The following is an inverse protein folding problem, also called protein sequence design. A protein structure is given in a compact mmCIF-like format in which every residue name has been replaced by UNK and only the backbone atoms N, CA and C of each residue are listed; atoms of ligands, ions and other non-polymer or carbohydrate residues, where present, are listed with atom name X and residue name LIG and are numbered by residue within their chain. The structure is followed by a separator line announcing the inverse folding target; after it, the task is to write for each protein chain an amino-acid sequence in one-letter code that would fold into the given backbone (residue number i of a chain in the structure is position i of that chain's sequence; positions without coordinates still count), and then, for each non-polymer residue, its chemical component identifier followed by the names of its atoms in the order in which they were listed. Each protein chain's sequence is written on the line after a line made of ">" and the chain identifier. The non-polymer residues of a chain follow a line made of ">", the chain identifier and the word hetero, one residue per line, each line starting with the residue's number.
data_IF_694880103070
#
_entry.id   IF_694880103070
#
_cell.length_a   1.000
_cell.length_b   1.000
_cell.length_c   1.000
_cell.angle_alpha   90.00
_cell.angle_beta   90.00
_cell.angle_gamma   90.00
#
_symmetry.space_group_name_H-M   'P 1'
#
loop_
_entity.id
_entity.type
_entity.pdbx_description
1 polymer ?
#
# COMPACT_ATOMS: atom_id res chain seq x y z
N UNK A 1 20.58 -15.11 3.80
CA UNK A 1 19.98 -13.78 4.31
C UNK A 1 18.83 -13.77 4.69
N UNK A 2 17.66 -13.54 5.67
CA UNK A 2 16.47 -13.48 5.92
C UNK A 2 15.97 -13.03 4.55
N UNK A 3 14.62 -13.90 3.93
CA UNK A 3 13.93 -13.45 3.11
C UNK A 3 13.04 -12.03 3.54
N UNK A 4 13.04 -10.87 3.05
CA UNK A 4 12.87 -9.96 2.98
C UNK A 4 11.15 -9.45 2.77
N UNK A 5 10.37 -9.43 3.72
CA UNK A 5 8.79 -9.84 3.49
C UNK A 5 7.88 -8.37 3.31
N UNK A 6 6.90 -8.48 2.73
CA UNK A 6 6.03 -7.47 2.66
C UNK A 6 4.16 -7.49 3.25
N UNK A 7 3.75 -6.72 3.58
CA UNK A 7 2.34 -7.14 4.30
C UNK A 7 2.08 -6.77 2.81
N UNK A 8 0.44 -7.01 2.45
CA UNK A 8 -0.63 -6.92 1.89
C UNK A 8 -1.97 -6.73 2.45
N UNK A 9 -2.23 -5.80 2.67
CA UNK A 9 -4.25 -6.03 3.10
C UNK A 9 -4.96 -5.56 2.26
N UNK A 10 -6.00 -7.23 2.44
CA UNK A 10 -6.81 -6.91 1.33
C UNK A 10 -8.29 -6.95 1.67
N UNK A 11 -8.80 -7.12 1.00
CA UNK A 11 -10.81 -7.05 1.28
C UNK A 11 -11.83 -7.86 0.20
N UNK A 12 -12.68 -8.49 0.31
CA UNK A 12 -13.66 -8.60 -1.09
C UNK A 12 -14.01 -7.27 -1.50
N UNK A 13 -14.00 -7.68 -3.24
CA UNK A 13 -13.98 -6.50 -3.27
C UNK A 13 -12.46 -5.27 -4.12
N UNK A 14 -11.67 -6.01 -3.84
CA UNK A 14 -10.38 -5.03 -3.86
C UNK A 14 -10.49 -5.26 -5.78
N UNK A 15 -9.81 -4.23 -5.95
CA UNK A 15 -9.39 -4.10 -7.32
C UNK A 15 -8.34 -5.27 -7.76
N UNK A 16 -8.83 -5.65 -9.18
CA UNK A 16 -8.16 -6.97 -9.66
C UNK A 16 -7.18 -6.92 -9.84
N UNK A 17 -6.60 -5.63 -10.95
CA UNK A 17 -5.09 -5.28 -10.97
C UNK A 17 -4.50 -5.06 -9.68
N UNK A 18 -5.02 -4.22 -8.90
CA UNK A 18 -4.35 -3.31 -7.64
C UNK A 18 -4.04 -4.46 -6.81
N UNK A 19 -4.15 -5.98 -7.21
CA UNK A 19 -3.73 -6.86 -5.93
C UNK A 19 -3.13 -7.93 -6.94
N UNK A 20 -3.00 -8.27 -7.94
CA UNK A 20 -2.88 -9.42 -8.73
C UNK A 20 -1.56 -8.97 -9.46
N UNK A 21 -1.14 -7.82 -9.57
CA UNK A 21 0.16 -7.27 -10.73
C UNK A 21 1.02 -6.88 -9.13
N UNK A 22 0.84 -6.01 -8.18
CA UNK A 22 2.05 -5.82 -7.10
C UNK A 22 2.40 -6.98 -6.73
N UNK A 23 1.02 -8.15 -6.09
CA UNK A 23 1.35 -9.22 -5.19
C UNK A 23 2.73 -10.27 -6.28
N UNK A 24 2.36 -10.04 -8.15
CA UNK A 24 3.54 -11.04 -8.16
C UNK A 24 4.85 -10.21 -8.44
N UNK A 25 4.67 -8.92 -9.02
CA UNK A 25 5.58 -8.08 -9.29
C UNK A 25 6.90 -7.79 -8.35
N UNK A 26 5.99 -7.93 -6.84
CA UNK A 26 6.77 -7.65 -5.76
C UNK A 26 7.74 -9.08 -4.98
N UNK A 27 6.91 -9.94 -5.63
CA UNK A 27 7.75 -11.64 -5.89
C UNK A 27 8.80 -11.58 -6.86
N UNK A 28 8.52 -11.37 -7.76
CA UNK A 28 9.52 -11.37 -8.64
C UNK A 28 10.60 -10.41 -8.45
N UNK A 29 10.40 -9.29 -7.74
CA UNK A 29 11.61 -8.47 -7.71
C UNK A 29 12.59 -9.07 -5.80
N UNK A 30 11.76 -9.87 -5.38
CA UNK A 30 12.55 -10.76 -4.23
C UNK A 30 11.60 -10.97 -2.64
N UNK A 31 10.97 -10.63 -3.00
CA UNK A 31 10.39 -10.22 -1.57
C UNK A 31 9.09 -11.14 -1.31
N UNK A 32 8.99 -11.86 0.07
CA UNK A 32 8.15 -12.67 0.29
C UNK A 32 6.64 -11.64 0.36
N UNK A 33 5.75 -11.67 -0.17
CA UNK A 33 4.89 -10.73 0.34
C UNK A 33 3.20 -12.10 0.84
N UNK A 34 2.73 -11.20 1.81
CA UNK A 34 2.28 -12.19 3.00
C UNK A 34 0.60 -11.31 2.78
N UNK A 35 -0.25 -11.77 1.81
CA UNK A 35 -1.70 -11.21 1.66
C UNK A 35 -2.88 -11.84 2.32
N UNK A 36 -3.37 -10.63 3.47
CA UNK A 36 -4.29 -10.96 4.58
C UNK A 36 -5.15 -10.42 4.27
N UNK A 37 -6.42 -11.31 4.83
CA UNK A 37 -8.31 -9.78 4.95
C UNK A 37 -8.76 -10.14 6.51
N UNK A 38 -8.93 -9.16 7.53
CA UNK A 38 -9.79 -9.26 8.31
C UNK A 38 -10.53 -10.61 8.39
N UNK A 39 -10.63 -11.35 9.49
CA UNK A 39 -12.00 -12.38 9.50
C UNK A 39 -11.21 -13.52 8.51
N UNK A 40 -10.41 -13.72 8.28
CA UNK A 40 -10.19 -14.81 6.96
C UNK A 40 -8.76 -15.13 7.37
N UNK A 41 -8.63 -16.66 6.96
CA UNK A 41 -7.59 -17.47 6.84
C UNK A 41 -6.52 -17.63 5.67
N UNK A 42 -5.32 -18.11 5.57
CA UNK A 42 -4.62 -18.60 5.13
C UNK A 42 -4.93 -20.03 4.16
N UNK A 43 -5.41 -20.03 2.74
CA UNK A 43 -6.33 -20.70 1.71
C UNK A 43 -7.71 -20.33 1.53
N UNK A 44 -8.14 -19.77 2.40
CA UNK A 44 -8.94 -18.89 2.16
C UNK A 44 -8.99 -16.90 0.70
N UNK A 45 -10.39 -17.07 0.26
CA UNK A 45 -9.84 -15.69 -1.02
C UNK A 45 -10.72 -14.69 -0.71
N UNK A 46 -10.16 -13.74 -1.25
CA UNK A 46 -11.40 -12.71 -1.33
C UNK A 46 -11.47 -12.37 -3.15
N UNK A 47 -12.82 -12.17 -2.84
CA UNK A 47 -13.29 -11.64 -4.35
C UNK A 47 -12.91 -10.52 -4.36
N UNK A 48 -12.37 -10.46 -6.26
CA UNK A 48 -12.03 -9.12 -6.72
C UNK A 48 -13.07 -8.39 -7.43
N UNK A 49 -12.61 -6.67 -7.64
CA UNK A 49 -13.11 -6.67 -8.75
C UNK A 49 -12.55 -5.95 -9.56
N UNK A 50 -13.03 -5.89 -11.34
CA UNK A 50 -12.82 -5.24 -12.38
C UNK A 50 -13.11 -3.92 -12.34
N UNK A 51 -12.56 -2.54 -12.44
CA UNK A 51 -12.65 -1.17 -12.64
C UNK A 51 -11.96 -0.76 -13.83
N UNK A 52 -13.10 -0.58 -14.73
CA UNK A 52 -12.60 0.11 -16.20
C UNK A 52 -13.05 1.25 -16.11
N UNK A 53 -11.60 2.37 -16.63
CA UNK A 53 -12.06 3.66 -17.18
C UNK A 53 -12.71 4.00 -19.05
N UNK A 54 -14.20 3.43 -18.77
CA UNK A 54 -14.59 3.15 -20.16
C UNK A 54 -15.30 4.62 -20.81
N UNK A 55 -14.97 5.62 -20.28
CA UNK A 55 -15.41 7.41 -21.25
C UNK A 55 -16.61 7.84 -19.65
N UNK A 56 -17.42 7.03 -19.08
CA UNK A 56 -18.45 7.65 -18.11
C UNK A 56 -17.99 8.79 -17.01
N UNK A 57 -18.72 9.27 -16.11
CA UNK A 57 -18.03 10.21 -15.17
C UNK A 57 -17.10 9.31 -14.01
N UNK A 58 -17.21 8.19 -14.03
CA UNK A 58 -17.19 7.25 -12.68
C UNK A 58 -16.19 5.49 -13.69
N UNK A 59 -15.68 5.22 -12.88
CA UNK A 59 -15.40 3.50 -13.45
C UNK A 59 -16.28 2.96 -13.30
N UNK A 60 -16.42 2.13 -14.57
CA UNK A 60 -17.39 0.41 -14.30
C UNK A 60 -16.71 -0.35 -13.12
N UNK A 61 -17.43 -1.36 -12.78
CA UNK A 61 -17.63 -2.33 -12.05
C UNK A 61 -17.91 -3.53 -12.70
N UNK A 62 -17.17 -4.87 -13.12
CA UNK A 62 -17.51 -6.02 -13.16
C UNK A 62 -16.45 -6.93 -12.02
N UNK A 63 -17.08 -8.29 -11.78
CA UNK A 63 -16.63 -9.23 -11.00
C UNK A 63 -15.40 -9.38 -11.57
N UNK A 64 -14.37 -9.56 -10.64
CA UNK A 64 -13.14 -10.18 -10.89
C UNK A 64 -13.11 -11.85 -10.72
N UNK A 65 -11.54 -11.85 -10.25
CA UNK A 65 -10.71 -13.08 -10.20
C UNK A 65 -11.28 -13.51 -8.34
N UNK A 66 -10.93 -14.92 -7.81
CA UNK A 66 -11.20 -15.02 -6.53
C UNK A 66 -9.48 -14.83 -6.04
N UNK A 67 -9.04 -14.09 -5.09
CA UNK A 67 -7.67 -13.84 -4.68
C UNK A 67 -7.57 -14.49 -3.52
N UNK A 68 -6.31 -15.92 -3.87
CA UNK A 68 -6.61 -16.51 -2.81
C UNK A 68 -5.77 -16.10 -1.71
N UNK A 69 -5.55 -15.94 -0.52
CA UNK A 69 -4.86 -15.35 0.54
C UNK A 69 -4.02 -16.50 1.12
N UNK A 70 -2.52 -16.22 0.98
CA UNK A 70 -1.46 -16.92 1.56
C UNK A 70 -0.86 -16.85 3.04
N UNK A 71 -1.52 -16.00 3.90
CA UNK A 71 -1.16 -15.68 5.48
C UNK A 71 -2.61 -15.30 6.37
N UNK A 72 -2.58 -15.37 7.45
CA UNK A 72 -3.85 -15.65 8.51
C UNK A 72 -4.02 -14.08 9.66
N UNK A 73 -4.75 -12.98 9.03
CA UNK A 73 -4.32 -11.78 9.14
C UNK A 73 -4.72 -12.05 10.89
N UNK A 74 -4.89 -12.64 11.79
CA UNK A 74 -4.69 -12.81 13.18
C UNK A 74 -3.63 -13.38 13.80
N UNK A 75 -2.73 -13.86 12.54
CA UNK A 75 -1.31 -14.13 12.92
C UNK A 75 -0.11 -13.28 12.81
N UNK A 76 -0.32 -12.33 11.92
CA UNK A 76 0.59 -11.10 11.52
C UNK A 76 0.80 -10.51 12.85
N UNK A 77 2.27 -10.59 12.92
CA UNK A 77 3.00 -9.93 13.69
C UNK A 77 3.80 -8.51 12.68
N UNK A 78 3.18 -7.28 13.00
CA UNK A 78 3.64 -6.15 11.49
C UNK A 78 5.16 -5.99 11.52
N UNK A 79 5.79 -6.12 13.44
CA UNK A 79 7.20 -5.95 13.13
C UNK A 79 7.88 -6.99 12.36
N UNK A 80 7.82 -8.20 11.47
CA UNK A 80 8.48 -8.58 10.58
C UNK A 80 8.54 -8.75 9.48
N UNK A 81 7.89 -7.36 9.01
CA UNK A 81 7.66 -6.54 7.76
C UNK A 81 8.36 -5.49 7.44
N UNK A 82 9.04 -5.77 6.43
CA UNK A 82 9.76 -4.01 6.00
C UNK A 82 8.67 -3.27 5.40
N UNK A 83 7.36 -3.61 4.96
CA UNK A 83 6.93 -2.55 4.31
C UNK A 83 5.10 -3.00 4.20
N UNK A 84 4.31 -2.01 3.62
CA UNK A 84 3.38 -2.36 3.69
C UNK A 84 2.35 -1.88 2.55
N UNK A 85 1.75 -2.95 1.73
CA UNK A 85 1.11 -2.63 0.40
C UNK A 85 -0.76 -2.47 0.70
N UNK A 86 -1.55 -1.53 -0.03
CA UNK A 86 -2.52 -1.23 0.21
C UNK A 86 -3.35 -0.88 -0.90
N UNK A 87 -3.74 -1.83 -1.75
CA UNK A 87 -4.81 -1.66 -3.16
C UNK A 87 -6.12 -1.16 -2.70
N UNK A 88 -6.45 -0.99 -3.82
CA UNK A 88 -8.06 0.08 -3.56
C UNK A 88 -9.02 -0.72 -3.80
N UNK A 89 -9.85 -0.20 -4.93
CA UNK A 89 -11.01 -1.01 -5.00
C UNK A 89 -12.07 -0.20 -4.05
N UNK A 90 -13.05 -1.50 -3.82
CA UNK A 90 -14.16 -1.36 -2.71
C UNK A 90 -13.73 -1.48 -1.39
N UNK A 91 -12.71 -2.58 -1.43
CA UNK A 91 -12.46 -3.14 -0.27
C UNK A 91 -11.85 -1.51 0.97
N UNK A 92 -10.79 -0.67 0.81
CA UNK A 92 -10.85 0.29 1.67
C UNK A 92 -12.05 0.79 2.10
N UNK A 93 -13.16 1.04 1.78
CA UNK A 93 -14.65 1.44 2.33
C UNK A 93 -14.95 1.07 3.52
N UNK A 94 -14.88 -0.22 3.57
CA UNK A 94 -14.97 -1.48 4.91
C UNK A 94 -14.00 -1.68 5.95
N UNK A 95 -12.73 -1.97 4.61
CA UNK A 95 -11.71 -2.39 6.15
C UNK A 95 -11.16 -0.90 6.73
N UNK A 96 -11.55 0.29 6.52
CA UNK A 96 -11.40 1.37 7.34
C UNK A 96 -12.26 1.89 8.73
N UNK A 97 -13.10 0.76 8.67
CA UNK A 97 -13.90 0.44 9.97
C UNK A 97 -13.47 -0.72 10.78
N UNK A 98 -12.50 -1.19 10.65
CA UNK A 98 -11.67 -2.15 11.27
C UNK A 98 -10.33 -1.61 12.33
N UNK A 99 -10.63 -1.23 13.67
CA UNK A 99 -9.60 -0.81 14.35
C UNK A 99 -8.09 -2.01 14.12
N UNK A 100 -8.29 -3.18 14.04
CA UNK A 100 -6.56 -3.64 13.94
C UNK A 100 -6.09 -3.32 12.35
N UNK A 101 -6.50 -3.16 11.44
CA UNK A 101 -6.39 -2.85 10.15
C UNK A 101 -5.62 -1.17 10.24
N UNK A 102 -6.49 -0.07 11.12
CA UNK A 102 -5.93 1.22 11.55
C UNK A 102 -4.70 1.18 12.53
N UNK A 103 -4.63 0.22 13.33
CA UNK A 103 -3.31 -0.20 14.29
C UNK A 103 -2.15 -0.78 12.90
N UNK A 104 -2.24 -1.55 12.09
CA UNK A 104 -1.52 -2.16 11.70
C UNK A 104 -0.46 -0.71 10.15
N UNK A 105 -1.73 -0.06 9.70
CA UNK A 105 -1.09 1.24 8.82
C UNK A 105 -0.91 2.37 10.01
N UNK A 106 -1.12 2.48 11.26
CA UNK A 106 -0.47 3.23 12.07
C UNK A 106 0.91 2.52 12.45
N UNK A 107 1.08 1.19 12.78
CA UNK A 107 2.27 1.00 13.03
C UNK A 107 3.80 0.64 11.59
N UNK A 108 2.88 1.05 10.90
CA UNK A 108 3.63 0.94 9.31
C UNK A 108 4.52 2.49 9.59
N UNK A 109 3.91 3.46 9.34
CA UNK A 109 3.81 4.91 9.94
C UNK A 109 4.54 5.46 11.28
N UNK A 110 4.55 4.90 12.19
CA UNK A 110 5.14 5.37 13.03
C UNK A 110 6.52 4.42 13.35
N UNK A 111 6.67 3.35 13.01
CA UNK A 111 8.35 2.93 12.45
C UNK A 111 8.72 3.13 11.24
N UNK A 112 8.35 4.02 11.03
CA UNK A 112 9.16 4.58 9.69
C UNK A 112 9.08 3.64 8.50
N UNK A 113 8.56 2.43 8.78
CA UNK A 113 8.05 1.59 7.52
C UNK A 113 7.79 2.10 6.24
N UNK A 114 8.02 1.98 5.06
CA UNK A 114 7.58 2.04 3.56
C UNK A 114 6.18 1.76 3.75
N UNK A 115 5.42 2.44 3.38
CA UNK A 115 3.85 1.91 2.51
C UNK A 115 3.45 2.07 0.98
N UNK A 116 3.30 1.49 0.75
CA UNK A 116 2.50 2.17 -0.43
C UNK A 116 1.22 1.75 -0.83
N UNK A 117 0.38 2.75 -1.49
CA UNK A 117 -1.17 2.71 -1.28
C UNK A 117 -1.68 3.81 -2.65
N UNK A 118 -2.69 2.77 -2.92
CA UNK A 118 -2.88 3.08 -4.21
C UNK A 118 -4.97 3.33 -4.41
N UNK A 119 -5.03 3.74 -5.09
CA UNK A 119 -6.53 4.37 -5.63
C UNK A 119 -7.52 4.54 -4.19
N UNK A 120 -7.97 3.99 -3.65
CA UNK A 120 -9.07 4.27 -2.99
C UNK A 120 -8.39 3.63 -1.47
N UNK A 121 -7.29 2.95 -1.38
CA UNK A 121 -6.61 3.34 0.03
C UNK A 121 -6.20 4.40 0.45
N UNK A 122 -5.94 5.62 0.06
CA UNK A 122 -6.20 6.97 0.30
C UNK A 122 -7.48 6.67 1.76
N UNK A 123 -8.55 6.25 1.53
CA UNK A 123 -9.26 5.88 2.55
C UNK A 123 -9.12 5.41 3.48
N UNK A 124 -8.08 4.12 3.81
CA UNK A 124 -7.47 3.54 5.13
C UNK A 124 -6.34 4.24 5.88
N UNK A 125 -5.69 5.63 5.20
CA UNK A 125 -4.75 6.03 5.66
C UNK A 125 -5.18 7.62 6.24
N UNK A 126 -6.58 8.01 5.25
CA UNK A 126 -6.80 8.98 6.36
C UNK A 126 -7.92 8.57 7.71
N UNK A 127 -8.43 7.29 7.80
CA UNK A 127 -9.21 6.84 8.84
C UNK A 127 -7.85 6.47 9.98
N UNK A 128 -6.86 5.89 9.60
CA UNK A 128 -5.75 5.86 9.82
C UNK A 128 -4.94 6.76 10.68
N UNK A 129 -4.94 8.20 10.48
CA UNK A 129 -4.96 9.84 10.47
C UNK A 129 -3.19 9.45 10.68
N UNK A 130 -2.70 8.72 9.63
CA UNK A 130 -1.70 8.94 9.03
C UNK A 130 -0.95 9.74 7.85
N UNK A 131 -2.50 10.84 7.33
CA UNK A 131 -1.56 11.54 6.30
C UNK A 131 -1.47 13.17 6.70
N UNK A 132 -1.39 13.57 7.25
CA UNK A 132 -1.37 15.45 7.85
C UNK A 132 -0.01 15.65 7.78
N UNK A 133 -0.10 16.64 6.91
CA UNK A 133 0.96 17.41 6.16
C UNK A 133 2.05 16.45 4.98
N UNK A 134 1.42 15.60 4.43
CA UNK A 134 2.10 14.83 3.65
C UNK A 134 1.39 14.76 1.95
N UNK A 135 2.57 14.60 1.55
CA UNK A 135 1.73 14.33 -0.14
C UNK A 135 1.29 13.75 -0.66
N UNK A 136 0.00 13.18 -0.86
CA UNK A 136 -0.47 12.05 -1.47
C UNK A 136 -1.43 11.77 -2.83
N UNK A 137 -1.06 11.04 -3.92
CA UNK A 137 -2.07 10.78 -4.97
C UNK A 137 -2.73 9.63 -4.49
N UNK A 138 -4.13 9.69 -4.91
CA UNK A 138 -5.68 8.72 -4.81
C UNK A 138 -6.20 8.43 -5.77
N UNK A 139 -7.28 7.75 -6.21
CA UNK A 139 -8.36 8.39 -6.96
C UNK A 139 -9.15 9.58 -7.08
N UNK A 140 -8.98 10.24 -8.04
CA UNK A 140 -9.96 12.07 -7.95
C UNK A 140 -10.68 11.77 -6.77
N UNK A 141 -11.65 10.60 -6.92
CA UNK A 141 -12.70 11.25 -5.92
C UNK A 141 -12.51 10.86 -4.21
N UNK A 142 -11.10 10.47 -3.87
CA UNK A 142 -10.97 10.81 -2.30
C UNK A 142 -9.71 12.04 -2.14
N UNK A 143 -9.81 12.74 -3.08
CA UNK A 143 -9.11 14.03 -2.40
C UNK A 143 -9.63 14.40 -1.65
N UNK A 144 -11.57 14.99 -1.35
CA UNK A 144 -12.06 15.50 -0.50
C UNK A 144 -11.47 14.79 0.79
N UNK A 145 -11.20 13.66 1.24
CA UNK A 145 -11.09 12.51 2.29
C UNK A 145 -9.69 12.62 2.60
N UNK A 146 -8.82 12.90 1.36
CA UNK A 146 -7.29 13.51 2.10
C UNK A 146 -7.11 14.74 2.32
N UNK A 147 -7.66 16.03 2.06
CA UNK A 147 -7.69 16.87 2.21
C UNK A 147 -8.20 17.03 3.77
N UNK A 148 -9.62 16.63 4.09
CA UNK A 148 -10.09 15.96 5.55
C UNK A 148 -9.22 15.79 6.77
N UNK A 149 -8.76 15.29 5.87
CA UNK A 149 -7.27 14.44 7.21
C UNK A 149 -6.08 14.84 7.30
N UNK A 150 -5.81 16.27 6.54
CA UNK A 150 -4.88 17.33 6.72
C UNK A 150 -3.83 16.55 5.95
N UNK A 151 -4.07 15.94 5.01
CA UNK A 151 -2.97 15.65 3.75
C UNK A 151 -2.99 16.73 2.13
N UNK A 152 -1.68 16.31 1.98
CA UNK A 152 -2.03 17.58 0.31
C UNK A 152 -1.98 16.66 -0.89
N UNK A 153 -3.55 16.40 -1.38
CA UNK A 153 -3.87 15.95 -2.30
C UNK A 153 -2.50 16.54 -3.80
N UNK A 154 -2.27 15.73 -4.53
CA UNK A 154 -1.52 16.06 -5.61
C UNK A 154 -2.37 15.13 -6.69
N UNK A 155 -2.62 16.05 -7.38
CA UNK A 155 -2.87 15.39 -8.70
C UNK A 155 -1.94 14.96 -9.66
N UNK A 156 -1.99 13.99 -9.96
CA UNK A 156 -0.64 13.75 -11.07
C UNK A 156 -1.46 12.65 -12.42
N UNK A 157 -1.04 12.29 -13.23
CA UNK A 157 -1.38 11.34 -14.49
C UNK A 157 -1.44 10.20 -14.12
N UNK A 158 -2.51 9.45 -14.37
CA UNK A 158 -3.07 7.96 -13.79
C UNK A 158 -1.91 7.05 -14.30
N UNK A 159 -1.02 7.60 -15.11
CA UNK A 159 0.08 6.76 -15.09
C UNK A 159 1.12 7.26 -14.39
N UNK A 160 1.26 7.78 -13.36
CA UNK A 160 2.57 8.53 -12.38
C UNK A 160 1.91 8.19 -10.87
N UNK A 161 3.09 8.49 -9.92
CA UNK A 161 3.12 8.12 -8.38
C UNK A 161 3.50 9.29 -7.66
N UNK A 162 3.25 9.25 -6.48
CA UNK A 162 3.81 10.41 -5.54
C UNK A 162 4.37 10.12 -4.63
N UNK A 163 5.51 10.35 -4.20
CA UNK A 163 6.71 10.13 -3.29
C UNK A 163 6.52 10.68 -1.78
N UNK A 164 6.22 10.57 -0.79
CA UNK A 164 6.36 11.16 -0.05
C UNK A 164 7.29 10.57 1.46
N UNK A 165 8.44 10.86 1.39
CA UNK A 165 9.08 10.54 2.54
C UNK A 165 9.43 8.83 2.21
N UNK A 166 8.72 8.42 2.99
CA UNK A 166 8.15 6.92 2.79
C UNK A 166 7.15 6.00 2.46
N UNK A 167 6.40 7.22 2.25
CA UNK A 167 4.59 6.81 1.80
C UNK A 167 4.65 7.16 0.05
N UNK A 168 4.34 6.15 -0.58
CA UNK A 168 4.37 5.88 -2.02
C UNK A 168 3.00 5.89 -2.53
N UNK A 169 2.47 6.60 -3.18
CA UNK A 169 1.02 7.04 -3.72
C UNK A 169 0.49 7.11 -4.69
N UNK A 170 -0.32 6.41 -5.57
CA UNK A 170 -1.12 6.48 -6.67
C UNK A 170 -2.19 6.58 -7.14
N UNK A 171 -2.95 7.14 -8.07
CA UNK A 171 -4.54 6.95 -8.19
C UNK A 171 -5.08 6.30 -8.87
N UNK A 172 -4.27 5.14 -9.38
CA UNK A 172 -5.53 3.84 -10.04
C UNK A 172 -4.26 3.14 -10.65
N UNK A 173 -4.70 2.04 -11.26
CA UNK A 173 -3.89 0.59 -11.43
C UNK A 173 -3.05 0.95 -12.72
N UNK A 174 -3.43 2.09 -13.77
CA UNK A 174 -2.62 2.45 -14.90
C UNK A 174 -0.98 3.30 -14.05
N UNK A 175 -0.95 3.42 -12.92
CA UNK A 175 0.02 4.07 -12.71
C UNK A 175 1.21 2.38 -11.91
N UNK A 176 1.01 0.96 -11.75
CA UNK A 176 1.48 0.20 -11.60
C UNK A 176 2.89 -0.12 -12.01
N UNK A 177 3.33 0.28 -12.91
CA UNK A 177 4.80 0.54 -13.75
C UNK A 177 5.97 1.77 -12.50
N UNK A 178 5.27 2.63 -12.41
CA UNK A 178 5.70 4.15 -11.71
C UNK A 178 5.75 3.74 -10.40
N UNK A 179 4.02 3.93 -9.71
CA UNK A 179 4.02 3.18 -8.42
C UNK A 179 5.32 2.14 -7.77
N UNK A 180 5.28 1.15 -7.98
CA UNK A 180 5.85 -0.18 -7.98
C UNK A 180 7.46 0.32 -7.90
N UNK A 181 8.18 0.72 -8.98
CA UNK A 181 9.40 1.48 -9.53
C UNK A 181 9.49 2.01 -8.21
N UNK A 182 9.17 3.05 -7.52
CA UNK A 182 9.15 4.11 -7.15
C UNK A 182 8.87 3.41 -5.16
N UNK A 183 8.33 2.58 -4.94
CA UNK A 183 8.21 1.70 -3.76
C UNK A 183 9.30 0.67 -4.12
N UNK A 184 9.93 -0.14 -4.77
CA UNK A 184 11.43 -0.52 -5.00
C UNK A 184 12.49 0.29 -4.42
N UNK A 185 12.69 1.48 -5.07
CA UNK A 185 13.60 2.38 -4.87
C UNK A 185 13.43 2.64 -3.28
N UNK A 186 12.22 3.26 -2.78
CA UNK A 186 12.28 3.45 -0.62
C UNK A 186 12.41 2.91 -0.34
N UNK A 187 11.85 0.91 -0.89
CA UNK A 187 12.33 0.05 -0.20
C UNK A 187 13.94 -0.67 -0.07
N UNK A 188 14.53 -0.11 -0.46
CA UNK A 188 15.87 -0.37 -0.91
C UNK A 188 17.11 0.75 -0.33
N UNK A 189 16.16 1.97 -0.75
CA UNK A 189 17.01 2.91 0.37
C UNK A 189 17.49 2.60 1.75
N UNK A 190 16.32 2.12 2.29
CA UNK A 190 16.46 1.98 3.67
C UNK A 190 17.86 0.43 3.83
N UNK A 191 17.78 -0.40 3.10
CA UNK A 191 19.12 -0.99 3.47
C UNK A 191 20.31 -0.57 3.16
N UNK A 192 20.38 -0.12 2.11
CA UNK A 192 21.71 1.34 2.17
C UNK A 192 22.19 1.94 3.54
N UNK A 193 21.05 2.34 4.49
CA UNK A 193 21.44 3.09 5.37
C UNK A 193 21.72 2.07 6.29
N UNK A 194 20.71 1.34 6.67
CA UNK A 194 20.94 0.01 7.80
C UNK A 194 22.21 -0.14 7.26
N UNK A 195 23.17 -0.13 6.52
CA UNK A 195 24.53 -0.86 6.54
C UNK A 195 25.80 0.32 6.48
N UNK A 196 25.37 1.35 6.37
CA UNK A 196 26.47 2.21 6.93
C UNK A 196 26.93 2.44 8.68
N UNK A 197 27.61 1.61 8.94
CA UNK A 197 28.27 1.62 10.51
C UNK A 197 28.81 3.31 10.52
N UNK A 198 28.59 3.77 11.47
CA UNK A 198 28.70 5.03 12.03
C UNK A 198 30.60 5.59 11.45
N UNK A 199 30.85 6.05 10.86
CA UNK A 199 32.25 6.76 10.35
C UNK A 199 32.42 7.85 11.28
N UNK A 200 32.84 7.30 12.45
CA UNK A 200 33.50 7.86 13.58
C UNK A 200 34.29 8.79 13.13
N UNK A 201 34.26 10.49 13.17
CA UNK A 201 34.88 11.71 13.36
C UNK A 201 36.24 11.16 14.31
N UNK A 202 37.48 10.53 13.65
CA UNK A 202 38.60 10.93 13.89
C UNK A 202 39.06 12.21 13.98
N UNK A 203 38.38 13.04 14.86
CA UNK A 203 39.32 14.26 14.85
C UNK A 203 40.83 13.89 15.53
N UNK A 204 42.26 13.98 14.88
CA UNK A 204 42.74 13.62 15.15
C UNK A 204 43.36 15.12 15.13
N UNK A 205 44.21 15.11 17.01
CA UNK A 205 45.13 16.43 17.44
C UNK A 205 45.99 17.11 16.37
#
# INVERSE_FOLDING_TARGET
>A
MPQRRLLMIVGDYVEDYEVMVPFQALQMAGYAVDAVCPDKKSGEFVRTAIHDFEGDQTYSEKRGHNFTLNATFSQIDPAAYEGLVLPGGRAPEYLRLNPEVLDMVRHFDEQQKPIAAICHAAQLLAAANVLKGKRVSAYPACSPEVASAGGIYVPVSMTDAVVDGLLVTAPAWPAHPAWLAKFLEVLNSRVSKSQQPGRALQETR
#
